data_IF_626159264089
#
_entry.id   IF_626159264089
#
_cell.length_a   1.000
_cell.length_b   1.000
_cell.length_c   1.000
_cell.angle_alpha   90.00
_cell.angle_beta   90.00
_cell.angle_gamma   90.00
#
_symmetry.space_group_name_H-M   'P 1'
#
loop_
_entity.id
_entity.type
_entity.pdbx_description
1 polymer ?
#
# COMPACT_ATOMS: atom_id res chain seq x y z
N UNK A 1 -11.62 -80.18 15.25
CA UNK A 1 -10.48 -79.55 15.65
C UNK A 1 -10.27 -79.06 13.89
N UNK A 2 -10.85 -77.73 13.60
CA UNK A 2 -10.65 -77.34 12.08
C UNK A 2 -9.11 -76.30 12.67
N UNK A 3 -8.17 -76.35 12.21
CA UNK A 3 -6.91 -75.41 11.91
C UNK A 3 -6.97 -74.24 11.72
N UNK A 4 -7.62 -73.27 11.99
CA UNK A 4 -7.43 -72.02 11.84
C UNK A 4 -6.12 -71.40 10.97
N UNK A 5 -5.68 -71.35 9.98
CA UNK A 5 -4.31 -71.25 9.62
C UNK A 5 -3.96 -69.71 9.57
N UNK A 6 -2.88 -69.64 10.87
CA UNK A 6 -2.54 -67.82 11.38
C UNK A 6 -1.62 -67.26 9.97
N UNK A 7 -1.46 -67.90 9.28
CA UNK A 7 -0.54 -67.41 8.25
C UNK A 7 -1.24 -67.09 6.73
N UNK A 8 -2.93 -67.00 6.85
CA UNK A 8 -3.46 -66.14 6.37
C UNK A 8 -3.79 -64.75 6.66
N UNK A 9 -3.73 -64.40 7.78
CA UNK A 9 -4.04 -63.36 9.02
C UNK A 9 -2.88 -62.52 8.89
N UNK A 10 -1.85 -63.13 8.82
CA UNK A 10 -0.06 -62.38 8.66
C UNK A 10 -0.25 -61.27 7.31
N UNK A 11 -1.16 -62.32 6.29
CA UNK A 11 -0.55 -61.59 5.29
C UNK A 11 -1.06 -60.35 4.70
N UNK A 12 -2.52 -60.54 5.56
CA UNK A 12 -3.72 -59.46 5.37
C UNK A 12 -3.28 -58.20 6.35
N UNK A 13 -2.80 -58.19 7.37
CA UNK A 13 -2.32 -57.29 8.55
C UNK A 13 -0.44 -55.90 7.38
N UNK A 14 -0.12 -57.33 7.07
CA UNK A 14 1.05 -56.37 6.21
C UNK A 14 0.59 -55.44 4.81
N UNK A 15 -0.51 -55.47 4.52
CA UNK A 15 -1.77 -54.48 3.59
C UNK A 15 -2.13 -53.41 4.20
N UNK A 16 -2.56 -53.47 5.54
CA UNK A 16 -2.73 -52.51 6.25
C UNK A 16 -1.73 -51.50 6.54
N UNK A 17 -0.14 -51.20 6.23
CA UNK A 17 1.10 -50.76 6.62
C UNK A 17 0.73 -49.75 5.19
N UNK A 18 0.66 -50.12 4.20
CA UNK A 18 0.68 -49.16 3.09
C UNK A 18 -0.15 -48.36 2.87
N UNK A 19 0.18 -47.43 3.91
CA UNK A 19 -0.63 -45.91 4.37
C UNK A 19 0.67 -44.43 3.21
N UNK A 20 -0.48 -44.52 2.21
CA UNK A 20 0.28 -42.99 1.65
C UNK A 20 1.39 -42.56 2.02
N UNK A 21 2.30 -42.35 1.61
CA UNK A 21 3.70 -40.95 2.38
C UNK A 21 3.50 -39.79 1.80
N UNK A 22 2.42 -39.94 1.18
CA UNK A 22 2.57 -38.24 0.44
C UNK A 22 0.77 -37.27 1.34
N UNK A 23 1.29 -37.52 2.90
CA UNK A 23 0.21 -36.43 3.42
C UNK A 23 0.71 -34.99 3.72
N UNK A 24 2.13 -34.80 3.04
CA UNK A 24 2.49 -33.12 2.92
C UNK A 24 2.50 -32.60 1.23
N UNK A 25 1.24 -32.61 0.72
CA UNK A 25 0.50 -32.03 -0.21
C UNK A 25 1.00 -30.38 -0.09
N UNK A 26 1.84 -29.57 -0.06
CA UNK A 26 2.13 -28.70 -0.32
C UNK A 26 0.52 -27.93 -1.86
N UNK A 27 -0.30 -26.73 -1.41
CA UNK A 27 -1.16 -26.59 -2.41
C UNK A 27 -0.62 -26.32 -3.50
N UNK A 28 -1.14 -26.49 -5.18
CA UNK A 28 -0.62 -26.28 -6.07
C UNK A 28 -0.83 -24.15 -5.93
N UNK A 29 -1.40 -24.18 -5.42
CA UNK A 29 -2.46 -22.73 -5.83
C UNK A 29 -2.10 -21.84 -4.94
N UNK A 30 -1.13 -22.05 -4.49
CA UNK A 30 -0.11 -21.04 -3.13
C UNK A 30 1.35 -21.04 -3.22
N UNK A 31 1.38 -20.16 -3.05
CA UNK A 31 2.59 -19.68 -2.73
C UNK A 31 3.12 -19.70 -1.95
N UNK A 32 4.38 -20.82 -1.26
CA UNK A 32 5.02 -20.58 0.02
C UNK A 32 5.63 -19.12 0.30
N UNK A 33 5.22 -18.61 1.59
CA UNK A 33 5.66 -17.11 1.80
C UNK A 33 7.52 -17.02 2.01
N UNK A 34 8.02 -18.50 2.39
CA UNK A 34 9.83 -18.39 2.10
C UNK A 34 10.01 -18.94 0.55
N UNK A 35 8.85 -18.74 -0.26
CA UNK A 35 9.60 -18.52 -1.63
C UNK A 35 8.93 -17.94 -2.24
N UNK A 36 8.34 -16.98 -1.76
CA UNK A 36 7.04 -15.80 -2.37
C UNK A 36 8.28 -14.39 -3.18
N UNK A 37 9.47 -14.60 -2.92
CA UNK A 37 10.27 -13.92 -3.61
C UNK A 37 11.26 -14.19 -4.07
N UNK A 38 11.73 -14.31 -4.93
CA UNK A 38 12.81 -15.47 -5.70
C UNK A 38 13.81 -14.58 -6.73
N UNK A 39 13.66 -13.46 -7.21
CA UNK A 39 14.14 -12.90 -8.20
C UNK A 39 13.99 -11.32 -8.45
N UNK A 40 14.51 -10.08 -8.85
CA UNK A 40 13.69 -8.91 -9.12
C UNK A 40 12.16 -8.92 -9.99
N UNK A 41 11.95 -10.16 -10.72
CA UNK A 41 10.24 -9.89 -11.29
C UNK A 41 9.58 -9.86 -10.36
N UNK A 42 9.83 -11.24 -9.58
CA UNK A 42 8.91 -11.71 -8.09
C UNK A 42 8.56 -10.21 -7.15
N UNK A 43 9.68 -9.35 -6.97
CA UNK A 43 9.74 -8.01 -6.56
C UNK A 43 8.85 -7.20 -6.76
N UNK A 44 9.19 -6.83 -8.28
CA UNK A 44 7.91 -6.00 -9.01
C UNK A 44 6.64 -6.55 -8.81
N UNK A 45 6.52 -7.53 -8.71
CA UNK A 45 4.49 -8.04 -8.72
C UNK A 45 4.67 -8.02 -7.24
N UNK A 46 5.13 -7.65 -6.06
CA UNK A 46 4.83 -7.45 -4.56
C UNK A 46 4.96 -6.34 -4.91
N UNK A 47 5.18 -5.36 -5.38
CA UNK A 47 5.48 -3.45 -5.61
C UNK A 47 4.02 -3.12 -6.36
N UNK A 48 4.14 -4.04 -7.14
CA UNK A 48 2.67 -3.90 -8.06
C UNK A 48 1.57 -3.86 -7.50
N UNK A 49 1.60 -5.42 -6.14
CA UNK A 49 0.54 -5.76 -5.59
C UNK A 49 0.61 -4.32 -4.37
N UNK A 50 1.44 -3.75 -4.10
CA UNK A 50 1.26 -2.58 -3.13
C UNK A 50 0.34 -1.27 -4.19
N UNK A 51 0.70 -0.89 -5.20
CA UNK A 51 0.19 0.34 -6.21
C UNK A 51 -1.56 -0.56 -6.05
N UNK A 52 -1.91 -1.66 -6.07
CA UNK A 52 -3.21 -2.29 -6.77
C UNK A 52 -3.99 -1.86 -5.67
N UNK A 53 -3.32 -1.47 -4.57
CA UNK A 53 -4.24 -1.72 -3.16
C UNK A 53 -4.69 -0.56 -3.33
N UNK A 54 -4.14 0.70 -3.78
CA UNK A 54 -4.44 1.92 -3.38
C UNK A 54 -5.94 2.41 -4.78
N UNK A 55 -6.45 2.99 -4.23
CA UNK A 55 -7.70 3.32 -5.06
C UNK A 55 -8.42 4.68 -4.71
N UNK A 56 -9.28 5.00 -4.86
CA UNK A 56 -10.20 6.40 -4.96
C UNK A 56 -11.24 6.47 -3.40
N UNK A 57 -10.84 5.40 -2.83
CA UNK A 57 -11.22 5.78 -1.50
C UNK A 57 -11.12 6.64 -0.72
N UNK A 58 -9.80 7.36 -0.50
CA UNK A 58 -9.66 8.64 0.31
C UNK A 58 -10.14 10.20 -0.49
N UNK A 59 -10.45 9.81 -1.48
CA UNK A 59 -11.04 10.82 -2.46
C UNK A 59 -12.92 10.47 -2.30
N UNK A 60 -13.16 9.61 -2.07
CA UNK A 60 -14.63 9.22 -1.70
C UNK A 60 -14.71 9.94 -0.66
N UNK A 61 -14.44 9.27 0.25
CA UNK A 61 -14.53 9.30 1.85
C UNK A 61 -14.12 10.58 2.07
N UNK A 62 -13.87 11.77 1.69
CA UNK A 62 -13.25 13.08 1.85
C UNK A 62 -14.12 13.88 1.24
N UNK A 63 -15.08 13.70 -0.18
CA UNK A 63 -16.13 14.29 -0.24
C UNK A 63 -17.35 13.80 -0.24
N UNK A 64 -17.63 12.69 0.42
CA UNK A 64 -18.83 12.41 1.23
C UNK A 64 -18.90 13.48 2.68
N UNK A 65 -18.03 13.63 3.14
CA UNK A 65 -18.16 13.94 4.66
C UNK A 65 -17.76 15.25 4.17
N UNK A 66 -17.51 15.98 3.27
CA UNK A 66 -17.58 17.40 3.02
C UNK A 66 -19.03 17.86 2.97
N UNK A 67 -18.75 19.43 2.74
CA UNK A 67 -20.58 19.68 2.67
C UNK A 67 -20.06 20.29 0.81
N UNK A 68 -19.19 19.74 0.31
CA UNK A 68 -19.04 20.14 -1.36
C UNK A 68 -19.92 19.40 -2.04
N UNK A 69 -20.28 18.23 -1.47
CA UNK A 69 -20.73 17.23 -2.66
C UNK A 69 -22.32 16.54 -1.86
N UNK A 70 -23.27 16.55 -2.24
CA UNK A 70 -24.47 15.46 -1.74
C UNK A 70 -25.12 14.53 -2.68
N UNK A 71 -25.65 13.42 -1.96
CA UNK A 71 -25.85 12.26 -2.74
C UNK A 71 -26.99 12.67 -3.78
N UNK A 72 -27.72 11.88 -4.37
CA UNK A 72 -28.68 12.19 -5.32
C UNK A 72 -29.64 12.14 -4.75
N UNK A 73 -31.08 12.80 -4.89
CA UNK A 73 -32.14 12.57 -3.64
C UNK A 73 -32.96 10.98 -3.91
N UNK A 74 -32.22 10.76 -5.76
CA UNK A 74 -32.64 9.16 -5.93
C UNK A 74 -32.24 8.20 -5.11
N UNK A 75 -30.87 8.26 -4.67
CA UNK A 75 -30.12 7.11 -4.06
C UNK A 75 -30.94 7.18 -1.95
N UNK A 76 -31.67 6.67 -2.19
CA UNK A 76 -32.83 5.92 -1.12
C UNK A 76 -31.86 5.15 -0.10
N UNK A 77 -30.70 4.13 -0.70
CA UNK A 77 -30.55 3.18 -0.73
C UNK A 77 -28.91 3.43 0.17
N UNK A 78 -28.19 4.28 -0.54
CA UNK A 78 -26.96 3.83 -1.06
C UNK A 78 -26.03 5.08 -0.19
N UNK A 79 -27.11 6.42 0.55
CA UNK A 79 -26.72 6.97 1.75
C UNK A 79 -25.68 6.85 2.60
N UNK A 80 -24.80 6.86 2.85
CA UNK A 80 -23.30 6.01 3.88
C UNK A 80 -23.89 6.30 4.88
N UNK A 81 -23.75 5.88 5.94
CA UNK A 81 -23.49 6.25 7.66
C UNK A 81 -22.05 7.64 7.48
N UNK A 82 -21.16 7.68 7.13
CA UNK A 82 -20.12 8.55 6.42
C UNK A 82 -21.08 9.95 6.73
N UNK A 83 -21.88 9.90 5.30
CA UNK A 83 -22.94 11.05 5.05
C UNK A 83 -23.38 11.91 5.43
N UNK A 84 -23.87 10.98 6.64
CA UNK A 84 -25.38 11.46 7.13
C UNK A 84 -24.44 12.04 8.88
N UNK A 85 -23.35 11.24 9.20
CA UNK A 85 -22.82 11.26 10.41
C UNK A 85 -23.38 10.35 11.28
N UNK A 86 -24.03 9.06 10.97
CA UNK A 86 -24.23 8.66 11.94
C UNK A 86 -23.73 7.19 12.01
N UNK A 87 -22.16 7.40 11.73
CA UNK A 87 -21.69 6.07 11.63
C UNK A 87 -21.19 5.51 13.38
N UNK A 88 -21.12 4.53 12.96
CA UNK A 88 -20.77 3.55 14.62
C UNK A 88 -19.10 2.56 14.53
N UNK A 89 -18.74 2.12 15.41
CA UNK A 89 -17.42 1.24 14.75
C UNK A 89 -17.82 -0.20 14.00
N UNK A 90 -19.39 -0.31 13.16
CA UNK A 90 -19.20 -1.25 12.50
C UNK A 90 -19.51 -0.77 11.30
N UNK A 91 -19.65 0.71 10.93
CA UNK A 91 -19.90 1.19 9.66
C UNK A 91 -18.08 1.44 8.89
N UNK A 92 -18.75 0.31 7.92
CA UNK A 92 -17.68 0.01 6.68
C UNK A 92 -17.58 1.48 5.90
N UNK A 93 -17.92 2.22 5.62
CA UNK A 93 -17.64 3.52 5.25
C UNK A 93 -16.76 4.43 5.77
N UNK A 94 -16.59 4.03 7.22
CA UNK A 94 -15.32 4.34 7.98
C UNK A 94 -14.11 3.54 8.40
N UNK A 95 -14.73 2.22 8.79
CA UNK A 95 -13.24 1.37 8.50
C UNK A 95 -12.57 0.63 7.85
N UNK A 96 -13.52 0.38 6.34
CA UNK A 96 -12.61 -0.35 5.49
C UNK A 96 -11.26 0.17 4.84
N UNK A 97 -10.81 1.76 4.84
CA UNK A 97 -9.80 2.26 4.42
C UNK A 97 -8.81 2.10 4.80
N UNK A 98 -8.73 1.54 7.00
CA UNK A 98 -8.12 1.38 8.09
C UNK A 98 -7.60 -0.13 7.12
N UNK A 99 -8.46 -1.18 7.02
CA UNK A 99 -7.94 -2.54 6.92
C UNK A 99 -7.51 -2.49 5.28
N UNK A 100 -7.78 -1.69 4.46
CA UNK A 100 -7.18 -1.67 2.81
C UNK A 100 -5.86 -1.52 3.20
N UNK A 101 -6.05 0.08 3.93
CA UNK A 101 -4.45 0.63 3.94
C UNK A 101 -3.00 -0.14 4.64
N UNK A 102 -3.90 -0.74 6.18
CA UNK A 102 -3.07 -1.66 6.28
C UNK A 102 -2.36 -3.00 5.88
N UNK A 103 -3.61 -3.69 4.95
CA UNK A 103 -3.31 -4.62 4.08
C UNK A 103 -2.17 -4.29 3.46
N UNK A 104 -1.85 -3.04 2.78
CA UNK A 104 -1.26 -2.63 1.76
C UNK A 104 0.14 -2.08 2.13
N UNK A 105 0.24 -1.60 3.24
CA UNK A 105 1.62 -1.41 4.11
C UNK A 105 2.03 -2.85 4.48
N UNK A 106 1.13 -4.19 4.87
CA UNK A 106 1.63 -5.59 5.39
C UNK A 106 2.41 -5.63 4.11
N UNK A 107 1.76 -5.48 2.41
CA UNK A 107 2.12 -6.07 1.04
C UNK A 107 3.68 -5.49 1.07
N UNK A 108 4.04 -3.78 1.04
CA UNK A 108 4.69 -3.44 1.12
C UNK A 108 6.33 -3.92 1.69
N UNK A 109 5.90 -4.19 3.70
CA UNK A 109 6.95 -4.45 4.54
C UNK A 109 7.18 -5.69 4.18
N UNK A 110 6.21 -6.73 3.72
CA UNK A 110 6.93 -8.08 3.23
C UNK A 110 8.06 -8.22 1.92
N UNK A 111 7.76 -7.58 0.75
CA UNK A 111 8.23 -6.70 -0.31
C UNK A 111 9.70 -6.58 -0.07
N UNK A 112 9.87 -5.92 1.03
CA UNK A 112 10.69 -4.62 1.63
C UNK A 112 12.38 -6.08 2.37
N UNK A 113 11.29 -7.35 3.36
CA UNK A 113 12.00 -8.38 3.62
C UNK A 113 12.23 -9.24 2.70
N UNK A 114 11.45 -9.27 1.92
CA UNK A 114 11.83 -10.36 0.89
C UNK A 114 13.03 -10.28 -0.23
N UNK A 115 13.02 -8.61 -0.46
CA UNK A 115 13.89 -7.82 -1.10
C UNK A 115 15.32 -7.97 -0.23
N UNK A 116 15.59 -7.97 0.67
CA UNK A 116 16.48 -8.01 1.91
C UNK A 116 17.50 -9.48 1.74
N UNK A 117 16.50 -10.63 1.13
CA UNK A 117 17.11 -11.68 1.36
C UNK A 117 17.77 -12.17 -0.23
N UNK A 118 17.77 -11.23 -1.06
CA UNK A 118 18.29 -11.21 -2.35
C UNK A 118 19.11 -10.50 -2.69
N UNK A 119 20.11 -11.27 -3.43
CA UNK A 119 21.34 -10.04 -3.92
C UNK A 119 21.33 -10.29 -5.06
N UNK A 120 21.31 -8.43 -5.85
CA UNK A 120 21.17 -8.08 -6.61
C UNK A 120 22.64 -7.27 -7.52
N UNK A 121 23.05 -7.47 -8.62
CA UNK A 121 24.11 -7.25 -9.64
C UNK A 121 23.50 -6.09 -11.10
N UNK A 122 24.64 -5.98 -11.30
CA UNK A 122 24.31 -4.81 -12.90
C UNK A 122 23.17 -4.03 -12.90
N UNK A 123 22.53 -4.11 -14.00
CA UNK A 123 21.26 -3.33 -13.77
C UNK A 123 20.16 -4.01 -13.01
N UNK A 124 20.40 -5.02 -12.61
CA UNK A 124 19.34 -5.22 -11.37
C UNK A 124 19.21 -4.69 -10.22
N UNK A 125 20.80 -4.22 -9.81
CA UNK A 125 20.61 -3.87 -8.48
C UNK A 125 20.31 -2.31 -8.89
N UNK A 126 20.31 -1.59 -9.85
CA UNK A 126 20.02 0.12 -9.53
C UNK A 126 18.53 -0.52 -9.71
N UNK A 127 17.78 -1.30 -10.47
CA UNK A 127 16.88 -1.67 -10.56
C UNK A 127 15.62 -1.94 -8.87
N UNK A 128 16.57 -2.69 -8.34
CA UNK A 128 16.57 -3.10 -7.00
C UNK A 128 16.17 -1.61 -6.23
N UNK A 129 17.20 -1.12 -6.18
CA UNK A 129 17.66 0.01 -5.54
C UNK A 129 16.01 0.74 -5.75
N UNK A 130 15.41 1.33 -7.05
CA UNK A 130 14.64 2.30 -7.60
C UNK A 130 13.37 1.59 -6.61
N UNK A 131 13.01 0.31 -7.07
CA UNK A 131 11.87 -0.34 -6.48
C UNK A 131 11.75 -0.30 -4.54
N UNK A 132 12.72 -0.41 -3.92
CA UNK A 132 13.45 -0.32 -2.43
C UNK A 132 12.49 1.68 -2.47
N UNK A 133 13.21 2.18 -3.03
CA UNK A 133 12.53 3.65 -2.68
C UNK A 133 11.26 3.74 -3.17
N UNK A 134 10.70 2.97 -4.16
CA UNK A 134 9.07 3.52 -4.59
C UNK A 134 8.47 2.50 -3.29
N UNK A 135 8.83 1.16 -2.77
CA UNK A 135 7.90 0.47 -1.80
C UNK A 135 8.49 1.68 -0.24
N UNK A 136 9.29 2.12 0.05
CA UNK A 136 9.64 3.06 1.25
C UNK A 136 8.61 4.27 0.99
N UNK A 137 8.39 5.33 -0.29
CA UNK A 137 7.88 6.19 -0.26
C UNK A 137 6.07 5.57 -0.34
N UNK A 138 5.76 4.64 -1.31
CA UNK A 138 4.11 4.41 -0.46
C UNK A 138 4.04 3.81 0.66
N UNK A 139 4.99 3.28 1.55
CA UNK A 139 4.76 2.83 2.83
C UNK A 139 4.87 4.07 3.03
N UNK A 140 5.32 5.06 3.38
CA UNK A 140 5.23 6.57 3.96
C UNK A 140 3.43 7.19 3.52
N UNK A 141 3.37 7.15 2.28
CA UNK A 141 1.95 7.71 1.40
C UNK A 141 0.75 6.89 2.11
N UNK A 142 0.87 5.70 2.19
CA UNK A 142 -0.41 4.87 3.00
C UNK A 142 -0.25 5.26 4.63
N UNK A 143 0.53 5.16 5.27
CA UNK A 143 0.39 5.33 6.99
C UNK A 143 -0.14 7.14 6.59
N UNK A 144 0.36 7.71 5.90
CA UNK A 144 -0.07 9.76 5.98
C UNK A 144 -1.66 9.75 5.48
N UNK A 145 -2.44 8.94 4.82
CA UNK A 145 -3.43 8.80 4.11
C UNK A 145 -4.19 8.28 5.20
N UNK A 146 -3.54 7.44 6.36
CA UNK A 146 -4.31 7.03 7.36
C UNK A 146 -4.46 7.95 8.55
N UNK A 147 -2.82 8.41 8.69
CA UNK A 147 -2.81 9.88 9.83
C UNK A 147 -3.83 10.76 9.72
N UNK A 148 -4.38 10.79 8.52
CA UNK A 148 -5.00 11.91 7.82
C UNK A 148 -6.54 11.44 8.30
N UNK A 149 -6.98 10.46 7.93
CA UNK A 149 -8.73 9.44 8.11
C UNK A 149 -8.39 9.71 9.71
N UNK A 150 -7.52 9.19 10.42
CA UNK A 150 -7.52 9.14 11.65
C UNK A 150 -7.00 9.29 13.25
N UNK A 151 -6.07 10.06 13.04
CA UNK A 151 -5.75 11.18 14.03
C UNK A 151 -6.73 11.87 14.34
N UNK A 152 -6.56 12.30 15.99
CA UNK A 152 -7.58 12.48 16.65
C UNK A 152 -7.40 14.21 16.20
N UNK A 153 -5.93 14.81 16.19
CA UNK A 153 -6.03 15.81 15.85
C UNK A 153 -4.23 16.32 15.00
N UNK A 154 -4.39 17.01 14.20
CA UNK A 154 -2.87 17.23 13.25
C UNK A 154 -2.58 18.40 14.28
N UNK A 155 -1.48 18.04 15.23
CA UNK A 155 -0.97 18.12 16.15
C UNK A 155 -0.18 17.96 17.20
N UNK A 156 1.16 18.12 17.53
CA UNK A 156 2.12 17.29 18.59
C UNK A 156 0.98 16.81 19.81
N UNK A 157 1.29 15.37 20.32
CA UNK A 157 0.80 14.90 21.20
C UNK A 157 -0.54 14.24 21.11
N UNK A 158 -1.23 14.87 19.71
CA UNK A 158 -2.28 13.71 19.32
C UNK A 158 -2.33 12.38 18.59
N UNK A 159 -3.16 11.77 19.37
CA UNK A 159 -3.20 10.40 18.95
C UNK A 159 -2.63 10.06 17.23
N UNK A 160 -1.99 9.44 17.00
CA UNK A 160 -2.27 9.13 15.04
C UNK A 160 -2.65 7.79 15.09
N UNK A 161 -1.70 6.85 14.15
CA UNK A 161 -1.87 5.71 13.78
C UNK A 161 -0.34 4.71 14.47
N UNK A 162 -0.74 3.30 14.54
CA UNK A 162 0.35 2.84 14.59
C UNK A 162 1.42 2.75 13.01
N UNK A 163 2.57 3.34 12.96
CA UNK A 163 3.71 3.15 12.00
C UNK A 163 3.98 2.04 11.62
N UNK A 164 3.72 0.91 10.95
CA UNK A 164 4.19 -0.22 10.56
C UNK A 164 5.29 -0.43 9.81
N UNK A 165 6.66 -0.46 10.13
CA UNK A 165 7.92 -1.01 9.47
C UNK A 165 8.35 -2.29 9.23
N UNK A 166 7.60 -3.48 9.61
CA UNK A 166 7.88 -4.64 9.41
C UNK A 166 6.38 -5.85 9.25
N UNK A 167 6.24 -6.77 8.64
CA UNK A 167 4.96 -7.40 8.70
C UNK A 167 5.17 -8.53 10.28
N UNK A 168 3.42 -8.05 10.72
CA UNK A 168 3.47 -8.86 12.33
C UNK A 168 2.29 -8.81 12.52
N UNK A 169 1.66 -10.27 13.18
CA UNK A 169 0.55 -10.18 13.56
C UNK A 169 0.41 -9.77 14.74
N UNK A 170 -0.41 -8.69 15.49
CA UNK A 170 -0.47 -8.10 16.82
C UNK A 170 -1.38 -7.10 16.95
N UNK A 171 -1.43 -6.36 17.97
CA UNK A 171 -2.17 -5.13 18.32
C UNK A 171 -1.64 -4.28 19.09
N UNK A 172 -0.62 -3.56 18.33
CA UNK A 172 0.47 -2.14 18.22
C UNK A 172 -0.89 -0.97 18.83
N UNK A 173 0.03 0.02 19.87
CA UNK A 173 -0.44 0.56 20.27
C UNK A 173 -0.46 1.88 19.20
N UNK A 174 -1.37 2.66 19.38
CA UNK A 174 -1.31 4.09 18.34
C UNK A 174 -0.10 5.13 18.25
N UNK A 175 0.66 5.10 17.68
CA UNK A 175 1.83 6.02 17.76
C UNK A 175 0.81 7.71 17.86
N UNK A 176 1.92 8.58 18.03
CA UNK A 176 1.45 9.61 18.25
C UNK A 176 1.66 10.46 16.70
N UNK A 177 0.95 11.44 16.44
CA UNK A 177 0.92 12.52 15.01
C UNK A 177 2.18 12.48 14.62
N UNK A 178 2.67 12.99 15.51
CA UNK A 178 4.77 13.86 15.52
C UNK A 178 5.16 12.55 15.09
N UNK A 179 4.69 11.27 15.90
CA UNK A 179 5.85 9.92 15.26
C UNK A 179 5.51 8.97 14.14
N UNK A 180 4.28 9.43 13.65
CA UNK A 180 4.20 8.80 12.44
C UNK A 180 4.55 9.66 11.60
N UNK A 181 4.62 11.32 11.30
CA UNK A 181 4.55 12.53 10.23
C UNK A 181 6.64 12.00 10.39
N UNK A 182 7.38 11.75 11.59
CA UNK A 182 8.72 11.57 11.60
C UNK A 182 9.19 10.58 10.73
N UNK A 183 8.30 9.33 11.17
CA UNK A 183 8.70 8.14 10.17
C UNK A 183 8.08 7.84 8.92
N UNK A 184 7.12 8.98 8.77
CA UNK A 184 6.85 9.18 7.23
C UNK A 184 7.76 10.26 6.07
N UNK A 185 8.37 11.02 7.09
CA UNK A 185 9.48 11.73 6.33
C UNK A 185 10.59 11.19 6.48
N UNK A 186 11.20 10.19 7.40
CA UNK A 186 12.39 9.19 7.14
C UNK A 186 12.30 8.67 6.02
N UNK A 187 11.30 7.64 5.95
CA UNK A 187 10.58 6.79 4.41
C UNK A 187 10.98 7.66 3.70
N UNK A 188 10.54 8.46 3.44
CA UNK A 188 10.51 9.48 2.21
C UNK A 188 11.77 9.99 1.51
N UNK A 189 12.80 10.69 3.13
CA UNK A 189 14.23 10.77 2.44
C UNK A 189 14.85 10.15 1.81
N UNK A 190 14.86 8.60 2.53
CA UNK A 190 15.52 7.49 2.00
C UNK A 190 15.17 7.09 0.91
N UNK A 191 13.25 7.16 0.49
CA UNK A 191 12.83 6.70 -0.91
C UNK A 191 13.57 7.95 -1.99
N UNK A 192 13.56 9.05 -1.76
CA UNK A 192 13.90 9.91 -2.49
C UNK A 192 15.62 10.04 -2.65
N UNK A 193 16.33 9.36 -2.14
CA UNK A 193 17.81 8.83 -2.19
C UNK A 193 17.94 7.85 -3.06
N UNK A 194 16.94 6.96 -3.07
CA UNK A 194 16.87 5.58 -4.04
C UNK A 194 16.08 5.95 -5.15
N UNK A 195 15.53 6.82 -5.48
CA UNK A 195 15.08 6.49 -6.87
C UNK A 195 16.19 7.59 -7.97
N UNK A 196 15.62 7.58 -8.80
CA UNK A 196 17.37 8.07 -9.93
C UNK A 196 16.41 9.03 -10.37
N UNK A 197 16.90 10.84 -10.52
CA UNK A 197 16.45 11.81 -11.22
C UNK A 197 16.10 11.50 -12.71
N UNK A 198 16.49 10.23 -13.58
CA UNK A 198 16.26 10.06 -14.36
C UNK A 198 14.97 9.30 -14.98
N UNK A 199 13.96 8.97 -13.43
CA UNK A 199 12.96 8.13 -13.49
C UNK A 199 11.93 9.05 -13.67
N UNK A 200 11.50 9.00 -14.39
CA UNK A 200 10.17 10.01 -14.65
C UNK A 200 8.65 9.72 -14.99
N UNK A 201 8.54 8.18 -15.27
CA UNK A 201 7.01 7.53 -14.85
C UNK A 201 6.21 7.53 -14.53
N UNK A 202 5.20 8.49 -14.74
CA UNK A 202 4.44 9.16 -13.67
C UNK A 202 3.10 7.93 -13.29
N UNK A 203 3.33 6.88 -13.88
CA UNK A 203 2.73 5.73 -13.05
C UNK A 203 2.52 5.06 -11.95
N UNK A 204 4.10 5.57 -11.35
CA UNK A 204 4.92 5.46 -10.31
C UNK A 204 5.38 6.32 -9.31
N UNK A 205 5.95 6.20 -8.12
CA UNK A 205 6.38 7.17 -7.37
C UNK A 205 7.61 7.46 -7.81
N UNK A 206 7.84 8.79 -8.36
CA UNK A 206 8.82 9.50 -9.42
C UNK A 206 9.40 10.30 -7.77
N UNK A 207 10.77 11.30 -7.99
CA UNK A 207 11.10 11.86 -7.14
C UNK A 207 10.42 12.94 -6.88
N UNK A 208 9.75 13.60 -7.37
CA UNK A 208 9.23 14.37 -7.71
C UNK A 208 7.81 14.41 -6.97
N UNK A 209 7.03 12.77 -6.79
CA UNK A 209 6.17 12.51 -6.44
C UNK A 209 6.27 12.41 -4.95
N UNK A 210 7.75 12.03 -4.81
CA UNK A 210 7.73 12.30 -2.96
C UNK A 210 7.91 13.86 -2.94
N UNK A 211 8.70 14.66 -3.71
CA UNK A 211 8.29 16.13 -2.95
C UNK A 211 7.14 16.81 -2.80
N UNK A 212 6.06 16.09 -4.15
CA UNK A 212 4.33 16.30 -3.91
C UNK A 212 3.97 16.01 -2.18
N UNK A 213 4.43 14.34 -1.90
CA UNK A 213 3.46 13.94 -0.67
C UNK A 213 4.41 14.88 0.16
N UNK A 214 5.61 14.96 0.25
CA UNK A 214 6.40 15.49 1.13
C UNK A 214 5.84 17.41 1.86
N UNK A 215 5.64 17.99 0.54
CA UNK A 215 4.82 19.12 1.04
C UNK A 215 3.44 18.95 1.59
N UNK A 216 2.66 17.74 1.34
CA UNK A 216 1.20 17.89 1.93
C UNK A 216 1.71 17.45 3.41
N UNK A 217 2.27 16.45 3.47
CA UNK A 217 3.08 16.16 5.15
C UNK A 217 3.64 17.19 6.05
N UNK A 218 4.49 18.00 5.49
CA UNK A 218 4.83 19.48 6.01
C UNK A 218 3.59 20.51 6.34
N UNK A 219 2.58 20.45 5.18
CA UNK A 219 1.43 21.32 5.07
C UNK A 219 0.29 21.15 6.77
N UNK A 220 0.44 19.33 6.74
CA UNK A 220 -0.33 18.89 8.00
C UNK A 220 0.25 18.97 9.33
N UNK A 221 1.70 19.22 9.34
CA UNK A 221 2.33 19.33 10.30
C UNK A 221 2.60 20.59 10.58
N UNK A 222 2.12 21.19 10.14
CA UNK A 222 2.39 22.82 10.06
C UNK A 222 3.86 23.83 9.87
N UNK A 223 4.54 22.75 9.45
CA UNK A 223 5.94 23.10 9.01
C UNK A 223 6.35 24.15 7.73
N UNK A 224 5.71 25.21 8.36
CA UNK A 224 5.55 25.82 7.04
C UNK A 224 6.31 26.42 5.73
N UNK A 225 7.98 26.16 6.60
CA UNK A 225 9.16 26.61 5.76
C UNK A 225 9.51 25.36 5.05
N UNK A 226 8.74 23.69 5.26
CA UNK A 226 9.21 22.44 4.81
C UNK A 226 7.96 22.64 3.39
N UNK A 227 7.09 23.01 4.08
CA UNK A 227 5.93 22.83 3.16
C UNK A 227 6.28 24.02 1.42
N UNK A 228 6.69 25.27 1.86
CA UNK A 228 7.31 25.93 1.04
C UNK A 228 8.13 25.84 -0.03
N UNK A 229 9.55 24.95 0.55
CA UNK A 229 10.72 24.41 0.30
C UNK A 229 10.05 23.31 -0.67
N UNK A 230 9.31 22.26 -0.51
CA UNK A 230 9.03 20.78 -1.05
C UNK A 230 7.87 21.59 -2.35
N UNK A 231 6.94 22.20 -2.29
CA UNK A 231 5.87 22.43 -3.00
C UNK A 231 6.79 23.52 -4.15
N UNK A 232 8.19 24.13 -3.91
CA UNK A 232 8.47 24.97 -4.34
C UNK A 232 9.52 24.13 -5.86
N UNK A 233 9.79 22.89 -5.12
CA UNK A 233 10.66 21.71 -6.16
C UNK A 233 9.30 21.52 -7.37
N UNK A 234 8.02 21.28 -6.80
CA UNK A 234 7.03 20.53 -7.58
C UNK A 234 6.91 21.60 -8.67
N UNK A 235 6.30 22.65 -8.11
CA UNK A 235 5.99 24.06 -8.82
C UNK A 235 7.12 24.45 -10.46
N UNK A 236 8.28 24.64 -9.87
CA UNK A 236 9.12 24.75 -10.61
C UNK A 236 9.33 23.77 -11.83
N UNK A 237 8.71 22.83 -11.61
CA UNK A 237 9.18 21.54 -12.39
C UNK A 237 8.26 21.08 -13.54
N UNK A 238 6.61 21.42 -12.92
CA UNK A 238 5.61 21.25 -13.51
C UNK A 238 4.84 22.32 -13.91
N UNK A 239 5.04 22.79 -15.09
CA UNK A 239 4.06 24.20 -15.58
C UNK A 239 2.33 23.59 -15.56
N UNK A 240 1.76 24.80 -15.57
CA UNK A 240 0.51 24.62 -15.69
C UNK A 240 -0.26 24.17 -16.84
N UNK A 241 -1.18 23.40 -17.31
CA UNK A 241 -2.03 23.37 -18.03
C UNK A 241 -2.65 24.38 -18.63
N UNK A 242 -2.62 24.79 -19.93
CA UNK A 242 -3.47 25.41 -20.66
C UNK A 242 -4.86 24.95 -20.70
N UNK A 243 -5.87 26.08 -20.61
CA UNK A 243 -7.39 25.97 -20.58
C UNK A 243 -7.52 24.66 -21.79
N UNK A 244 -7.03 25.09 -22.77
CA UNK A 244 -7.02 23.44 -24.39
C UNK A 244 -6.58 22.57 -23.71
N UNK A 245 -6.06 22.33 -22.89
CA UNK A 245 -5.07 21.03 -22.04
C UNK A 245 -5.85 20.54 -21.08
N UNK A 246 -6.20 21.47 -20.13
CA UNK A 246 -6.92 21.10 -18.85
C UNK A 246 -8.13 19.92 -19.16
N UNK A 247 -8.92 19.96 -19.76
CA UNK A 247 -10.05 19.03 -19.91
C UNK A 247 -9.15 17.48 -20.71
N UNK A 248 -8.09 17.17 -21.18
CA UNK A 248 -7.52 16.15 -21.46
C UNK A 248 -7.13 15.50 -20.47
N UNK A 249 -6.48 16.34 -19.45
CA UNK A 249 -5.92 15.58 -17.93
C UNK A 249 -6.91 14.52 -17.58
N UNK A 250 -8.29 15.02 -17.55
CA UNK A 250 -9.37 13.96 -17.23
C UNK A 250 -10.09 12.50 -17.74
N UNK A 251 -9.66 12.70 -19.00
CA UNK A 251 -9.58 11.97 -20.21
C UNK A 251 -8.42 10.88 -20.45
N UNK A 252 -7.09 11.31 -19.71
CA UNK A 252 -5.70 10.72 -20.05
C UNK A 252 -5.64 11.07 -21.41
N UNK A 253 -5.63 12.18 -21.92
CA UNK A 253 -5.10 12.65 -23.33
C UNK A 253 -4.20 12.94 -23.54
N UNK A 254 -3.94 13.86 -21.88
CA UNK A 254 -2.22 14.32 -21.96
C UNK A 254 -1.88 14.10 -20.42
N UNK A 255 -1.29 14.43 -19.77
CA UNK A 255 -0.51 14.54 -18.18
C UNK A 255 -0.30 15.84 -17.94
N UNK A 256 -0.75 16.62 -19.13
CA UNK A 256 -0.54 17.81 -18.13
C UNK A 256 -0.81 18.38 -16.81
N UNK A 257 -0.36 19.17 -15.57
CA UNK A 257 0.08 18.95 -14.32
C UNK A 257 0.14 17.64 -13.53
N UNK A 258 0.10 16.36 -14.01
CA UNK A 258 0.12 15.42 -13.45
C UNK A 258 1.43 14.79 -13.04
N UNK A 259 1.89 14.95 -11.57
CA UNK A 259 2.76 14.27 -11.68
C UNK A 259 3.18 13.11 -10.57
N UNK A 260 2.26 12.41 -10.08
CA UNK A 260 1.62 11.04 -10.62
C UNK A 260 0.26 10.43 -10.16
N UNK A 261 0.14 9.24 -10.95
CA UNK A 261 -1.56 8.71 -10.99
C UNK A 261 -1.43 7.17 -11.19
N UNK A 262 -2.28 6.61 -10.62
CA UNK A 262 -2.01 5.02 -10.69
C UNK A 262 -2.86 4.42 -12.23
N UNK A 263 -1.88 3.70 -12.53
CA UNK A 263 -1.91 2.71 -13.64
C UNK A 263 -3.35 2.38 -13.95
N UNK A 264 -4.38 2.68 -14.51
CA UNK A 264 -5.57 1.85 -14.42
C UNK A 264 -5.61 1.38 -15.89
N UNK A 265 -6.00 -0.24 -16.61
CA UNK A 265 -5.69 -0.60 -17.76
C UNK A 265 -7.12 -0.62 -17.65
N UNK A 266 -7.53 0.16 -18.96
CA UNK A 266 -8.74 -0.05 -19.96
C UNK A 266 -9.59 1.04 -18.99
N UNK A 267 -9.95 2.01 -19.91
CA UNK A 267 -11.34 2.20 -20.52
C UNK A 267 -10.68 2.19 -22.29
#
# INVERSE_FOLDING_TARGET
MKSISLKKYILFAFVAFASCTKLDLKPTDIIDPDKAFRNLNDINMGLIGVYAAIDYTPISMNSTVSDEAMFPTENTVGNSDAFRWLYNPSSGSVTSLYNEFYRAIDRANRTLEGMEKLSFSGADAATATRYRGELLALRAYLHFELLRAYASAYEPGALGVPYMKKSGIGYPPRDNFETVVANAKADLAEAKNLIPTSFTDKSRVTRLAIAAIQARIALYEKAWADAVTYSSEVIAAVPLASKTQFPGIWTDANESEVIWKLKRAGT
#
